data_IF_406237261975
#
_entry.id   IF_406237261975
#
_cell.length_a   1.000
_cell.length_b   1.000
_cell.length_c   1.000
_cell.angle_alpha   90.00
_cell.angle_beta   90.00
_cell.angle_gamma   90.00
#
_symmetry.space_group_name_H-M   'P 1'
#
loop_
_entity.id
_entity.type
_entity.pdbx_description
1 polymer ?
#
# COMPACT_ATOMS: atom_id res chain seq x y z
N UNK A 1 4.00 -11.47 24.60
CA UNK A 1 5.03 -10.42 24.27
C UNK A 1 4.30 -9.34 23.68
N UNK A 2 4.38 -8.10 24.64
CA UNK A 2 3.48 -7.20 24.10
C UNK A 2 3.97 -5.94 22.69
N UNK A 3 3.85 -6.69 21.49
CA UNK A 3 4.72 -5.86 20.39
C UNK A 3 2.93 -4.81 20.21
N UNK A 4 3.72 -3.37 19.78
CA UNK A 4 2.44 -2.61 19.25
C UNK A 4 3.22 -1.89 17.83
N UNK A 5 2.59 -2.20 16.97
CA UNK A 5 2.80 -2.12 15.56
C UNK A 5 2.01 -1.05 14.81
N UNK A 6 2.66 -0.66 13.58
CA UNK A 6 1.75 0.45 13.07
C UNK A 6 2.38 1.91 13.55
N UNK A 7 3.22 2.34 14.22
CA UNK A 7 3.46 3.60 14.53
C UNK A 7 4.26 4.08 13.86
N UNK A 8 4.12 5.68 13.80
CA UNK A 8 5.32 6.70 13.20
C UNK A 8 6.51 5.97 13.42
N UNK A 9 6.99 6.32 12.86
CA UNK A 9 8.78 6.15 12.88
C UNK A 9 9.32 7.72 13.66
N UNK A 10 9.79 6.99 14.97
CA UNK A 10 10.36 8.47 15.86
C UNK A 10 11.72 9.10 14.98
N UNK A 11 11.98 8.64 13.88
CA UNK A 11 13.02 9.18 13.19
C UNK A 11 12.65 10.70 12.13
N UNK A 12 12.74 11.33 12.31
CA UNK A 12 12.30 12.75 11.61
C UNK A 12 12.23 12.52 10.08
N UNK A 13 13.57 11.91 9.62
CA UNK A 13 14.26 11.72 8.24
C UNK A 13 13.52 10.71 7.76
N UNK A 14 12.45 10.34 8.32
CA UNK A 14 12.36 9.14 7.79
C UNK A 14 11.01 9.03 6.72
N UNK A 15 9.95 9.89 8.28
CA UNK A 15 8.53 10.04 7.75
C UNK A 15 7.56 9.08 7.54
N UNK A 16 8.33 8.11 8.11
CA UNK A 16 6.79 6.64 8.15
C UNK A 16 5.81 7.27 8.98
N UNK A 17 4.59 6.98 8.72
CA UNK A 17 3.70 7.37 10.02
C UNK A 17 3.43 5.47 10.11
N UNK A 18 3.61 5.19 9.76
CA UNK A 18 3.10 3.45 10.05
C UNK A 18 4.33 2.28 9.89
N UNK A 19 5.17 2.61 10.06
CA UNK A 19 6.47 1.25 9.70
C UNK A 19 6.71 1.27 10.98
N UNK A 20 6.79 1.60 12.26
CA UNK A 20 7.39 1.54 13.03
C UNK A 20 6.32 0.60 14.21
N UNK A 21 7.48 -0.84 14.63
CA UNK A 21 6.89 -1.66 15.68
C UNK A 21 7.57 -1.39 16.80
N UNK A 22 7.49 -1.55 18.02
CA UNK A 22 7.78 -1.80 19.58
C UNK A 22 7.12 -2.51 20.43
N UNK A 23 8.42 -2.90 21.10
CA UNK A 23 7.79 -3.68 22.41
C UNK A 23 7.92 -3.08 23.63
N UNK A 24 6.90 -3.10 24.41
CA UNK A 24 6.95 -2.19 25.60
C UNK A 24 7.04 -2.55 26.88
N UNK A 25 7.61 -4.37 27.06
CA UNK A 25 8.25 -5.25 27.71
C UNK A 25 9.71 -4.72 27.78
N UNK A 26 10.15 -4.57 26.46
CA UNK A 26 11.82 -4.33 26.41
C UNK A 26 12.26 -2.80 25.82
N UNK A 27 11.08 -2.07 25.95
CA UNK A 27 11.47 -0.86 25.74
C UNK A 27 12.08 -0.34 24.37
N UNK A 28 11.86 -1.09 23.61
CA UNK A 28 12.76 -1.53 21.90
C UNK A 28 11.59 -1.67 20.87
N UNK A 29 11.99 -0.84 19.74
CA UNK A 29 11.39 -1.01 18.50
C UNK A 29 12.30 -1.21 17.52
N UNK A 30 11.53 -1.27 16.33
CA UNK A 30 12.53 -1.26 15.17
C UNK A 30 11.48 -0.53 13.72
N UNK A 31 11.62 0.15 13.09
CA UNK A 31 11.37 0.49 11.79
C UNK A 31 11.32 -0.32 10.32
N UNK A 32 10.62 -0.57 10.27
CA UNK A 32 10.52 -1.30 9.03
C UNK A 32 10.69 -0.76 7.26
N UNK A 33 10.77 0.91 7.61
CA UNK A 33 10.85 1.71 6.37
C UNK A 33 12.14 1.77 6.11
N UNK A 34 12.93 2.66 7.46
CA UNK A 34 14.15 3.03 7.49
C UNK A 34 15.01 1.78 7.79
N UNK A 35 14.78 0.73 8.80
CA UNK A 35 15.11 -0.30 9.43
C UNK A 35 16.68 -0.08 10.91
N UNK A 36 16.26 0.84 10.85
CA UNK A 36 16.95 1.29 11.99
C UNK A 36 15.81 0.72 13.50
N UNK A 37 16.55 0.63 14.62
CA UNK A 37 16.35 0.26 15.53
C UNK A 37 16.23 1.17 16.79
N UNK A 38 15.17 1.33 17.94
CA UNK A 38 15.21 1.96 18.95
C UNK A 38 15.22 1.29 20.20
N UNK A 39 15.47 1.54 20.89
CA UNK A 39 17.13 2.86 21.03
C UNK A 39 18.10 2.26 20.38
N UNK A 40 18.70 2.99 20.27
CA UNK A 40 19.96 3.37 18.94
C UNK A 40 21.27 2.35 20.21
N UNK A 41 21.52 1.27 19.61
CA UNK A 41 22.55 0.40 20.08
C UNK A 41 23.44 1.12 21.67
N UNK A 42 23.07 0.68 22.57
CA UNK A 42 23.78 1.43 23.78
C UNK A 42 24.93 2.32 23.50
N UNK A 43 24.58 3.48 23.89
CA UNK A 43 25.39 4.83 23.79
C UNK A 43 25.22 5.62 23.36
N UNK A 44 24.31 5.81 22.36
CA UNK A 44 23.93 6.76 21.39
C UNK A 44 22.45 7.52 22.40
N UNK A 45 22.59 8.47 22.85
CA UNK A 45 21.67 9.52 23.67
C UNK A 45 21.02 9.88 22.44
N UNK A 46 19.59 10.46 22.69
CA UNK A 46 18.80 11.56 21.47
C UNK A 46 18.85 12.34 22.19
N UNK A 47 18.88 13.12 21.30
CA UNK A 47 19.00 14.87 22.48
C UNK A 47 17.19 15.49 22.71
N UNK A 48 16.45 14.49 22.27
CA UNK A 48 14.67 14.77 22.33
C UNK A 48 14.51 14.04 24.01
N UNK A 49 15.28 13.15 24.21
CA UNK A 49 15.08 11.74 24.99
C UNK A 49 14.53 11.88 26.41
N UNK A 50 15.79 13.15 26.69
CA UNK A 50 16.03 13.23 28.91
C UNK A 50 14.50 13.11 29.20
N UNK A 51 13.89 13.32 28.62
CA UNK A 51 12.39 13.80 29.78
C UNK A 51 10.61 13.45 28.93
N UNK A 52 10.82 13.23 28.12
CA UNK A 52 9.38 12.81 26.97
C UNK A 52 9.54 11.58 26.07
N UNK A 53 9.66 10.67 26.50
CA UNK A 53 8.37 9.15 25.41
C UNK A 53 7.74 10.17 24.66
N UNK A 54 7.42 9.79 23.27
CA UNK A 54 6.23 10.22 22.38
C UNK A 54 5.04 9.83 23.48
N UNK A 55 3.83 10.60 23.72
CA UNK A 55 3.00 10.49 24.10
C UNK A 55 2.02 9.24 24.09
N UNK A 56 2.31 8.58 23.14
CA UNK A 56 2.06 7.44 22.61
C UNK A 56 2.65 6.03 23.24
N UNK A 57 3.73 6.29 23.92
CA UNK A 57 4.31 4.82 24.22
C UNK A 57 4.27 4.88 25.18
N UNK A 58 3.67 3.92 25.86
CA UNK A 58 3.62 3.30 27.17
C UNK A 58 1.77 3.33 27.80
N UNK A 59 1.08 4.15 26.99
CA UNK A 59 -0.48 4.31 27.98
C UNK A 59 -1.25 3.22 27.83
N UNK A 60 -0.75 2.17 28.14
CA UNK A 60 -1.94 0.99 27.62
C UNK A 60 -3.33 1.34 27.88
N UNK A 61 -3.79 2.68 28.31
CA UNK A 61 -5.24 2.88 28.60
C UNK A 61 -5.78 3.61 26.82
N UNK A 62 -7.11 2.79 26.80
CA UNK A 62 -8.39 3.31 25.88
C UNK A 62 -8.45 4.91 26.28
N UNK A 63 -7.78 5.70 26.01
CA UNK A 63 -7.87 7.42 26.06
C UNK A 63 -7.99 7.56 24.67
N UNK A 64 -8.96 8.23 23.93
CA UNK A 64 -9.26 7.87 22.50
C UNK A 64 -8.57 9.25 22.17
N UNK A 65 -7.73 8.86 21.53
CA UNK A 65 -6.38 9.85 21.06
C UNK A 65 -6.57 11.00 20.39
N UNK A 66 -7.15 12.31 20.76
CA UNK A 66 -7.37 13.52 19.56
C UNK A 66 -7.50 13.00 18.30
N UNK A 67 -7.93 12.26 17.40
CA UNK A 67 -7.56 11.97 16.30
C UNK A 67 -7.21 13.38 15.80
N UNK A 68 -5.77 14.09 15.53
CA UNK A 68 -5.17 14.98 14.61
C UNK A 68 -5.49 14.50 13.47
N UNK A 69 -6.53 15.40 12.86
CA UNK A 69 -7.06 15.11 11.77
C UNK A 69 -5.40 15.29 10.62
N UNK A 70 -4.84 14.64 10.82
CA UNK A 70 -3.97 15.05 9.72
C UNK A 70 -4.46 15.33 8.40
N UNK A 71 -4.88 16.20 8.22
CA UNK A 71 -4.88 17.03 6.80
C UNK A 71 -3.36 17.01 6.16
N UNK A 72 -3.43 15.80 5.67
CA UNK A 72 -2.06 15.57 4.47
C UNK A 72 -2.40 16.56 3.75
N UNK A 73 -1.80 17.27 4.13
CA UNK A 73 -1.62 18.81 3.01
C UNK A 73 -0.61 18.00 1.45
N UNK A 74 -2.06 17.12 0.93
CA UNK A 74 -1.86 17.16 -0.45
C UNK A 74 -1.23 18.58 -1.13
N UNK A 75 0.15 18.68 -1.33
CA UNK A 75 0.67 19.82 -1.50
C UNK A 75 -0.03 20.08 -2.96
N UNK A 76 -0.53 21.23 -3.42
CA UNK A 76 -1.72 21.22 -4.53
C UNK A 76 -0.47 20.42 -5.71
N UNK A 77 -1.19 19.47 -6.20
CA UNK A 77 -0.89 19.13 -7.35
C UNK A 77 -0.81 20.13 -8.40
N UNK A 78 0.31 20.76 -9.10
CA UNK A 78 -0.04 21.59 -9.99
C UNK A 78 -1.15 21.19 -11.05
N UNK A 79 -1.99 22.08 -11.43
CA UNK A 79 -3.22 21.64 -12.51
C UNK A 79 -2.83 21.71 -13.71
N UNK A 80 -1.70 20.59 -13.77
CA UNK A 80 -0.91 19.88 -15.25
C UNK A 80 -2.03 18.83 -15.19
N UNK A 81 -2.64 19.13 -16.70
CA UNK A 81 -3.09 18.31 -17.47
C UNK A 81 -2.60 16.60 -17.69
N UNK A 82 -3.27 15.92 -16.83
CA UNK A 82 -2.61 14.76 -17.17
C UNK A 82 -3.35 13.74 -17.52
N UNK A 83 -2.49 12.96 -18.31
CA UNK A 83 -2.72 12.43 -19.44
C UNK A 83 -2.93 10.84 -19.27
N UNK A 84 -4.35 9.80 -19.39
CA UNK A 84 -3.97 8.66 -19.17
C UNK A 84 -3.77 7.62 -20.35
N UNK A 85 -2.79 6.63 -20.08
CA UNK A 85 -2.23 6.35 -20.70
C UNK A 85 -1.81 4.58 -20.95
N UNK A 86 -1.87 3.82 -21.38
CA UNK A 86 -1.36 2.07 -21.05
C UNK A 86 -0.20 2.25 -21.61
N UNK A 87 0.66 2.01 -20.35
CA UNK A 87 2.37 1.72 -20.75
C UNK A 87 2.60 0.42 -20.12
N UNK A 88 3.97 -0.02 -20.74
CA UNK A 88 4.82 -1.32 -19.50
C UNK A 88 5.36 -0.36 -18.18
N UNK A 89 5.39 -1.48 -17.67
CA UNK A 89 5.94 -0.44 -15.86
C UNK A 89 6.11 -1.82 -15.44
N UNK A 90 7.61 -1.64 -14.80
CA UNK A 90 8.41 -2.78 -14.18
C UNK A 90 8.40 -4.05 -15.09
N UNK A 91 8.63 -4.45 -16.24
CA UNK A 91 8.69 -5.48 -16.88
C UNK A 91 7.28 -5.89 -17.26
N UNK A 92 5.81 -5.49 -16.97
CA UNK A 92 4.66 -5.69 -17.09
C UNK A 92 4.77 -4.74 -18.48
N UNK A 93 3.73 -6.08 -19.75
CA UNK A 93 3.82 -5.39 -20.39
C UNK A 93 2.45 -4.11 -20.83
N UNK A 94 2.52 -3.40 -21.59
CA UNK A 94 1.64 -2.26 -22.05
C UNK A 94 -0.23 -3.39 -22.52
N UNK A 95 0.02 -4.35 -22.80
CA UNK A 95 -1.13 -5.51 -23.29
C UNK A 95 -1.44 -5.84 -21.75
N UNK A 96 -0.56 -6.30 -20.64
CA UNK A 96 -1.24 -6.64 -19.27
C UNK A 96 -1.15 -5.59 -18.89
N UNK A 97 -1.11 -4.09 -18.63
CA UNK A 97 -1.68 -3.17 -18.33
C UNK A 97 -3.31 -3.11 -18.65
N UNK A 98 -3.32 -2.86 -20.05
CA UNK A 98 -4.62 -2.53 -20.41
C UNK A 98 -4.89 -3.94 -20.47
N UNK A 99 -5.16 -4.64 -20.36
CA UNK A 99 -6.07 -6.18 -20.16
C UNK A 99 -6.52 -5.91 -18.65
N UNK A 100 -5.95 -5.51 -17.46
CA UNK A 100 -6.50 -5.51 -16.23
C UNK A 100 -6.84 -3.94 -16.06
N UNK A 101 -6.69 -3.23 -17.31
CA UNK A 101 -7.56 -1.92 -17.34
C UNK A 101 -6.51 -0.62 -15.76
N UNK A 102 -5.26 -1.02 -15.86
CA UNK A 102 -4.10 -0.39 -15.39
C UNK A 102 -4.02 1.30 -16.10
N UNK A 103 -4.74 2.43 -15.71
CA UNK A 103 -3.74 3.92 -16.07
C UNK A 103 -3.01 4.19 -15.81
N UNK A 104 -1.92 4.46 -16.41
CA UNK A 104 -0.93 5.19 -15.90
C UNK A 104 -0.86 6.86 -16.60
N UNK A 105 -1.11 7.99 -15.33
CA UNK A 105 -0.90 9.35 -15.47
C UNK A 105 -0.11 9.68 -15.78
N UNK A 106 0.58 10.54 -17.05
CA UNK A 106 1.67 11.45 -17.62
C UNK A 106 1.81 12.29 -17.42
N UNK A 107 2.52 13.44 -17.41
CA UNK A 107 2.59 15.11 -16.79
C UNK A 107 2.52 14.98 -18.17
N UNK A 108 2.58 16.43 -18.72
CA UNK A 108 3.32 17.43 -20.62
C UNK A 108 4.77 16.58 -20.74
N UNK A 109 5.40 16.54 -20.03
CA UNK A 109 6.84 15.77 -20.69
C UNK A 109 6.76 14.27 -20.71
N UNK A 110 5.42 13.32 -20.55
CA UNK A 110 5.72 12.07 -20.53
C UNK A 110 5.74 11.09 -19.71
N UNK A 111 6.60 11.58 -18.54
CA UNK A 111 7.04 11.09 -17.13
C UNK A 111 5.67 10.70 -16.02
N UNK A 112 5.72 9.19 -15.54
CA UNK A 112 4.85 9.00 -14.88
C UNK A 112 4.47 9.65 -13.72
N UNK A 113 3.37 9.81 -13.12
CA UNK A 113 2.70 10.90 -11.91
C UNK A 113 2.20 10.02 -11.16
N UNK A 114 1.34 9.06 -11.35
CA UNK A 114 0.39 8.67 -10.91
C UNK A 114 -0.05 7.05 -11.57
N UNK A 115 -0.52 6.02 -11.26
CA UNK A 115 -1.00 4.63 -11.65
C UNK A 115 -2.73 4.74 -11.48
N UNK A 116 -3.69 4.15 -11.57
CA UNK A 116 -4.98 3.85 -11.04
C UNK A 116 -5.62 2.56 -11.44
N UNK A 117 -5.86 1.70 -10.78
CA UNK A 117 -5.95 0.25 -10.82
C UNK A 117 -7.47 0.32 -10.34
N UNK A 118 -8.69 -0.09 -11.09
CA UNK A 118 -9.74 0.02 -11.11
C UNK A 118 -10.58 -1.27 -10.56
N UNK A 119 -11.34 -1.27 -9.70
CA UNK A 119 -11.89 -2.23 -9.08
C UNK A 119 -12.51 -2.56 -9.66
N UNK A 120 -13.96 -3.94 -9.59
CA UNK A 120 -15.28 -4.22 -10.20
C UNK A 120 -16.55 -3.41 -9.59
N UNK A 121 -16.42 -3.04 -8.64
CA UNK A 121 -17.21 -2.05 -7.97
C UNK A 121 -17.01 -0.43 -8.31
N UNK A 122 -15.87 -0.28 -9.20
CA UNK A 122 -15.75 1.19 -9.92
C UNK A 122 -15.02 2.08 -8.64
N UNK A 123 -14.60 1.26 -7.76
CA UNK A 123 -13.69 1.17 -6.60
C UNK A 123 -11.68 1.63 -7.00
N UNK A 124 -11.49 2.93 -6.86
CA UNK A 124 -10.07 3.14 -7.59
C UNK A 124 -9.31 3.19 -6.23
N UNK A 125 -8.02 2.27 -6.09
CA UNK A 125 -6.51 2.32 -5.89
C UNK A 125 -5.57 3.38 -6.67
N UNK A 126 -4.96 4.11 -5.80
CA UNK A 126 -3.93 5.33 -6.81
C UNK A 126 -2.95 5.06 -5.95
N UNK A 127 -1.74 4.70 -6.94
CA UNK A 127 -0.37 4.65 -6.48
C UNK A 127 0.39 5.72 -7.18
N UNK A 128 0.89 6.88 -6.48
CA UNK A 128 1.52 7.81 -6.44
C UNK A 128 2.97 7.66 -7.05
N UNK A 129 3.34 8.84 -7.70
CA UNK A 129 5.22 8.34 -7.86
C UNK A 129 5.97 9.78 -7.51
N UNK A 130 6.83 9.44 -6.31
CA UNK A 130 7.26 8.27 -5.59
C UNK A 130 5.92 7.47 -4.45
N UNK A 131 6.14 6.71 -4.18
CA UNK A 131 5.37 5.34 -3.80
C UNK A 131 4.50 6.19 -2.52
N UNK A 132 3.25 6.31 -2.50
CA UNK A 132 2.57 6.70 -1.85
C UNK A 132 1.03 6.20 -2.62
N UNK A 133 0.04 5.99 -1.84
CA UNK A 133 -1.51 5.03 -2.16
C UNK A 133 -2.18 6.05 -1.84
N UNK A 134 -3.35 6.16 -2.49
CA UNK A 134 -4.81 6.70 -1.80
C UNK A 134 -5.75 5.95 -2.58
N UNK A 135 -7.43 5.62 -1.84
CA UNK A 135 -7.98 4.54 -2.01
C UNK A 135 -9.48 5.49 -2.07
N UNK A 136 -10.25 5.39 -3.62
CA UNK A 136 -11.51 6.14 -3.11
C UNK A 136 -12.14 5.07 -3.76
N UNK A 137 -13.46 4.59 -2.59
CA UNK A 137 -14.74 4.10 -2.77
C UNK A 137 -14.66 2.53 -2.92
N UNK A 138 -13.06 1.93 -2.41
CA UNK A 138 -12.86 0.41 -2.91
C UNK A 138 -13.36 -0.50 -1.76
N UNK A 139 -13.93 -1.17 -1.84
CA UNK A 139 -14.31 -1.96 -1.05
C UNK A 139 -13.62 -3.29 -0.42
N UNK A 140 -14.04 -3.58 0.63
CA UNK A 140 -12.89 -4.16 1.64
C UNK A 140 -13.33 -6.10 1.01
N UNK A 141 -14.05 -6.18 0.49
CA UNK A 141 -14.85 -7.40 0.19
C UNK A 141 -14.68 -7.82 -1.71
N UNK A 142 -14.00 -7.03 -2.54
CA UNK A 142 -13.93 -6.71 -4.01
C UNK A 142 -12.11 -7.40 -4.00
N UNK A 143 -11.97 -8.22 -5.09
CA UNK A 143 -10.25 -8.37 -5.67
C UNK A 143 -10.25 -7.50 -6.92
N UNK A 144 -8.94 -7.36 -6.88
CA UNK A 144 -8.29 -6.60 -8.44
C UNK A 144 -8.50 -7.71 -9.40
N UNK A 145 -9.03 -7.37 -10.33
CA UNK A 145 -9.35 -8.20 -11.53
C UNK A 145 -10.21 -9.43 -11.67
N UNK A 146 -11.03 -9.72 -10.62
CA UNK A 146 -11.90 -10.40 -10.16
C UNK A 146 -13.36 -10.84 -11.61
N UNK A 147 -13.69 -9.34 -11.80
CA UNK A 147 -14.52 -9.02 -12.98
C UNK A 147 -13.82 -9.92 -14.82
N UNK A 148 -12.48 -9.51 -14.34
CA UNK A 148 -11.80 -10.20 -15.81
C UNK A 148 -12.33 -11.45 -15.87
N UNK A 149 -13.00 -12.30 -15.12
CA UNK A 149 -12.84 -13.97 -15.06
C UNK A 149 -14.21 -14.25 -15.37
N UNK A 150 -14.93 -15.15 -16.18
CA UNK A 150 -15.72 -15.85 -16.11
C UNK A 150 -16.17 -17.23 -14.74
N UNK A 151 -16.89 -17.44 -14.33
CA UNK A 151 -16.96 -18.68 -13.34
C UNK A 151 -17.28 -19.83 -14.10
N UNK A 152 -16.44 -20.41 -13.74
CA UNK A 152 -16.02 -21.84 -13.94
C UNK A 152 -15.10 -22.03 -15.35
N UNK A 153 -14.25 -20.81 -15.50
CA UNK A 153 -13.20 -20.51 -16.35
C UNK A 153 -11.92 -21.41 -16.10
N UNK A 154 -12.17 -21.40 -14.55
CA UNK A 154 -10.78 -22.92 -14.23
C UNK A 154 -11.19 -23.08 -12.69
N UNK A 155 -10.54 -24.02 -12.39
CA UNK A 155 -10.63 -25.12 -11.16
C UNK A 155 -9.85 -23.95 -9.93
N UNK A 156 -9.00 -23.38 -10.35
CA UNK A 156 -8.29 -22.98 -9.29
C UNK A 156 -8.11 -21.05 -9.58
N UNK A 157 -7.59 -20.20 -8.98
CA UNK A 157 -7.28 -18.74 -9.16
C UNK A 157 -6.23 -18.80 -8.09
N UNK A 158 -5.30 -18.00 -8.79
CA UNK A 158 -3.71 -17.45 -7.92
C UNK A 158 -4.56 -16.03 -7.58
N UNK A 159 -4.08 -15.75 -6.23
CA UNK A 159 -4.36 -14.86 -5.37
C UNK A 159 -3.23 -14.15 -4.83
N UNK A 160 -2.74 -12.81 -5.48
CA UNK A 160 -1.68 -12.27 -4.81
C UNK A 160 -2.22 -10.81 -3.94
N UNK A 161 -0.82 -10.23 -3.59
CA UNK A 161 -1.02 -9.61 -2.26
C UNK A 161 -1.33 -7.94 -2.85
N UNK A 162 -0.46 -7.70 -4.06
CA UNK A 162 -0.81 -6.04 -4.72
C UNK A 162 -1.25 -6.95 -6.22
N UNK A 163 -1.98 -5.62 -6.76
CA UNK A 163 -2.39 -4.91 -8.20
C UNK A 163 -1.09 -5.67 -8.96
N UNK A 164 0.59 -4.75 -9.10
CA UNK A 164 1.14 -5.11 -9.83
C UNK A 164 2.03 -6.49 -9.81
N UNK A 165 1.73 -7.44 -8.67
CA UNK A 165 2.02 -9.12 -8.54
C UNK A 165 0.70 -9.69 -9.34
N UNK A 166 -0.72 -8.86 -8.95
CA UNK A 166 -1.57 -10.06 -10.14
C UNK A 166 -0.84 -10.01 -11.56
N UNK A 167 -0.98 -8.24 -11.90
CA UNK A 167 -0.12 -8.29 -13.22
C UNK A 167 0.78 -9.10 -13.53
N UNK A 168 1.99 -9.22 -13.18
CA UNK A 168 3.21 -9.83 -13.19
C UNK A 168 2.54 -11.43 -13.09
N UNK A 169 1.89 -11.73 -12.49
CA UNK A 169 1.61 -13.27 -12.22
C UNK A 169 0.69 -13.60 -13.58
N UNK A 170 -0.05 -12.97 -13.87
CA UNK A 170 -0.85 -13.02 -15.01
C UNK A 170 0.06 -13.71 -16.30
N UNK A 171 1.16 -12.13 -16.99
CA UNK A 171 1.56 -12.51 -17.59
C UNK A 171 2.63 -13.61 -17.32
N UNK A 172 3.50 -14.15 -16.49
CA UNK A 172 3.94 -15.54 -16.19
C UNK A 172 3.03 -16.40 -16.58
N UNK A 173 2.05 -16.60 -16.28
CA UNK A 173 0.68 -17.48 -15.90
C UNK A 173 0.10 -17.49 -17.65
N UNK A 174 0.29 -16.73 -17.85
CA UNK A 174 -1.03 -16.39 -19.26
C UNK A 174 -0.76 -17.99 -20.30
N UNK A 175 -2.02 -18.22 -21.15
CA UNK A 175 -1.69 -19.62 -21.64
C UNK A 175 -3.35 -19.13 -21.99
N UNK A 176 -3.22 -19.30 -23.88
CA UNK A 176 -4.56 -18.82 -24.30
C UNK A 176 -5.94 -19.92 -24.58
N UNK A 177 -5.23 -21.34 -24.08
CA UNK A 177 -5.99 -22.49 -24.39
C UNK A 177 -6.36 -22.63 -23.08
N UNK A 178 -5.38 -22.49 -21.70
CA UNK A 178 -5.81 -22.80 -20.29
C UNK A 178 -5.63 -21.68 -19.23
N UNK A 179 -6.45 -20.67 -19.08
CA UNK A 179 -6.47 -19.30 -18.83
C UNK A 179 -6.30 -19.32 -17.44
N UNK A 180 -5.83 -19.00 -16.64
CA UNK A 180 -5.23 -18.65 -15.29
C UNK A 180 -5.56 -17.66 -14.74
N UNK A 181 -6.78 -17.44 -14.31
CA UNK A 181 -7.22 -16.63 -12.79
C UNK A 181 -6.59 -15.53 -12.49
N UNK A 182 -6.02 -14.60 -12.04
CA UNK A 182 -5.39 -14.03 -11.26
C UNK A 182 -6.11 -12.62 -11.04
N UNK A 183 -5.96 -12.69 -9.03
CA UNK A 183 -6.38 -11.31 -8.72
C UNK A 183 -5.72 -10.68 -7.78
N UNK A 184 -5.48 -9.81 -7.21
CA UNK A 184 -5.14 -9.40 -5.78
C UNK A 184 -5.89 -8.82 -4.69
N UNK A 185 -5.43 -8.98 -3.26
CA UNK A 185 -6.44 -8.20 -2.43
C UNK A 185 -6.14 -7.01 -2.27
N UNK A 186 -7.33 -6.16 -2.03
CA UNK A 186 -7.27 -4.70 -1.68
C UNK A 186 -6.59 -4.10 -1.20
N UNK A 187 -5.87 -4.86 0.20
CA UNK A 187 -4.94 -4.45 1.15
C UNK A 187 -4.47 -5.65 1.91
N UNK A 188 -3.33 -5.09 2.00
CA UNK A 188 -2.26 -6.63 2.72
C UNK A 188 -3.27 -7.07 4.09
N UNK A 189 -4.38 -6.72 4.49
CA UNK A 189 -4.93 -7.22 5.33
C UNK A 189 -6.79 -7.16 4.74
N UNK A 190 -6.92 -8.19 4.09
CA UNK A 190 -8.10 -8.60 3.79
C UNK A 190 -9.27 -8.85 4.73
N UNK A 191 -10.56 -8.70 4.39
CA UNK A 191 -11.80 -8.63 4.80
C UNK A 191 -11.88 -9.87 5.57
N UNK A 192 -12.47 -10.44 6.21
CA UNK A 192 -13.26 -11.88 6.73
C UNK A 192 -14.41 -12.24 5.94
N UNK A 193 -15.00 -11.08 4.94
CA UNK A 193 -15.87 -11.23 3.74
C UNK A 193 -15.80 -11.91 2.58
N UNK A 194 -14.11 -11.71 2.48
CA UNK A 194 -13.79 -12.05 1.06
C UNK A 194 -13.81 -13.95 1.34
N UNK A 195 -13.51 -14.74 2.70
CA UNK A 195 -13.69 -15.96 2.40
C UNK A 195 -14.67 -16.63 3.07
N UNK A 196 -16.04 -15.99 3.09
CA UNK A 196 -17.61 -16.89 3.47
C UNK A 196 -18.10 -16.68 2.00
#
# INVERSE_FOLDING_TARGET
MNWNSHKPCPYEDCGSNDAFSYNTDSMSGKCHSCERTYPRSKGVKFDWAEDEYPTWWGTGNNEETPQVKHETQIKPVPTEVLTPVHRAYRDISKDTMQFFNCKTFVNSKGEPVKQEYIYPSGGVKTRFFPKQFAARDLKSDELFGMDLWNSGTSKTVTITEDELDAMSAYQMLHNPKYPNPVVSLPSSTPSRKLWT
#
